data_IF_095696576726
#
_entry.id   IF_095696576726
#
_cell.length_a   1.000
_cell.length_b   1.000
_cell.length_c   1.000
_cell.angle_alpha   90.00
_cell.angle_beta   90.00
_cell.angle_gamma   90.00
#
_symmetry.space_group_name_H-M   'P 1'
#
loop_
_entity.id
_entity.type
_entity.pdbx_description
1 polymer ?
#
# COMPACT_ATOMS: atom_id res chain seq x y z
N UNK A 1 -10.61 -6.19 -18.84
CA UNK A 1 -9.91 -5.50 -18.39
C UNK A 1 -8.62 -5.14 -17.77
N UNK A 2 -7.76 -4.24 -17.77
CA UNK A 2 -6.37 -4.10 -17.85
C UNK A 2 -6.29 -3.71 -16.04
N UNK A 3 -5.21 -4.17 -15.43
CA UNK A 3 -5.08 -3.63 -14.01
C UNK A 3 -3.66 -2.47 -13.55
N UNK A 4 -3.66 -1.48 -15.15
CA UNK A 4 -2.57 -0.64 -14.92
C UNK A 4 -3.06 0.45 -13.77
N UNK A 5 -2.08 0.17 -13.00
CA UNK A 5 -1.81 1.44 -11.76
C UNK A 5 -2.43 1.08 -10.47
N UNK A 6 -3.61 0.19 -10.73
CA UNK A 6 -5.00 -0.07 -9.49
C UNK A 6 -4.21 -0.21 -8.47
N UNK A 7 -2.97 -0.84 -7.72
CA UNK A 7 -2.18 -0.84 -6.76
C UNK A 7 -1.68 0.44 -6.12
N UNK A 8 -1.48 1.38 -6.96
CA UNK A 8 -0.81 2.51 -7.12
C UNK A 8 -1.61 3.85 -7.21
N UNK A 9 -3.02 3.55 -7.71
CA UNK A 9 -3.63 4.97 -7.27
C UNK A 9 -4.25 5.01 -6.36
N UNK A 10 -5.14 6.12 -5.42
CA UNK A 10 -5.83 5.99 -4.57
C UNK A 10 -7.23 5.64 -5.10
N UNK A 11 -7.96 4.91 -4.36
CA UNK A 11 -8.71 4.97 -4.65
C UNK A 11 -10.14 5.52 -4.15
N UNK A 12 -10.02 6.58 -3.70
CA UNK A 12 -11.13 7.72 -3.35
C UNK A 12 -10.41 9.06 -4.17
N UNK A 13 -9.20 9.57 -4.62
CA UNK A 13 -8.88 10.52 -4.55
C UNK A 13 -7.94 10.77 -6.09
N UNK A 14 -7.55 9.25 -6.59
CA UNK A 14 -6.80 9.04 -7.25
C UNK A 14 -5.52 9.60 -7.65
N UNK A 15 -5.00 10.05 -6.69
CA UNK A 15 -3.26 10.21 -6.57
C UNK A 15 -2.57 9.41 -6.33
N UNK A 16 -1.44 9.64 -6.60
CA UNK A 16 -0.24 8.29 -6.26
C UNK A 16 -0.14 8.14 -4.69
N UNK A 17 -0.46 7.04 -4.82
CA UNK A 17 0.11 6.05 -3.21
C UNK A 17 1.29 6.11 -3.10
N UNK A 18 2.28 6.84 -1.74
CA UNK A 18 3.81 6.54 -1.07
C UNK A 18 3.61 5.26 -0.87
N UNK A 19 4.93 4.33 -0.72
CA UNK A 19 5.99 3.65 0.30
C UNK A 19 5.34 4.40 1.41
N UNK A 20 4.68 3.02 2.64
CA UNK A 20 5.25 3.29 4.16
C UNK A 20 6.69 2.47 4.80
N UNK A 21 7.16 2.92 5.43
CA UNK A 21 8.87 2.58 6.04
C UNK A 21 8.25 2.62 7.25
N UNK A 22 8.48 1.04 8.19
CA UNK A 22 7.99 0.63 9.54
C UNK A 22 9.36 0.52 10.02
N UNK A 23 9.39 0.70 11.57
CA UNK A 23 10.52 0.97 12.56
C UNK A 23 10.33 -0.52 13.01
N UNK A 24 10.61 -1.40 12.89
CA UNK A 24 10.72 -3.14 13.26
C UNK A 24 11.75 -3.34 14.13
N UNK A 25 11.70 -3.96 15.40
CA UNK A 25 12.32 -4.93 16.24
C UNK A 25 13.05 -5.60 15.55
N UNK A 26 14.82 -5.73 15.17
CA UNK A 26 15.61 -6.32 14.59
C UNK A 26 16.00 -7.48 15.45
N UNK A 27 15.60 -8.79 14.91
CA UNK A 27 15.76 -10.37 16.25
C UNK A 27 17.46 -10.39 16.30
N UNK A 28 18.15 -10.51 17.20
CA UNK A 28 19.23 -10.98 17.18
C UNK A 28 19.23 -12.12 17.12
N UNK A 29 20.55 -12.69 16.34
CA UNK A 29 20.81 -14.20 16.45
C UNK A 29 22.45 -14.39 16.26
N UNK A 30 22.90 -15.53 17.25
CA UNK A 30 24.23 -15.89 17.85
C UNK A 30 23.90 -17.08 17.27
N UNK A 31 24.77 -17.82 16.22
CA UNK A 31 25.16 -18.85 15.63
C UNK A 31 23.94 -19.58 14.80
N UNK A 32 22.89 -19.17 14.60
CA UNK A 32 21.99 -19.55 13.91
C UNK A 32 20.43 -19.07 14.84
N UNK A 33 20.79 -19.19 16.18
CA UNK A 33 19.67 -18.90 17.40
C UNK A 33 19.40 -17.74 17.90
N UNK A 34 17.99 -17.58 17.69
CA UNK A 34 17.74 -16.43 18.02
C UNK A 34 17.10 -16.15 19.39
N UNK A 35 18.02 -15.27 19.91
CA UNK A 35 17.99 -15.14 21.50
C UNK A 35 16.58 -14.31 21.72
N UNK A 36 16.81 -14.77 23.46
CA UNK A 36 15.38 -13.89 24.25
C UNK A 36 15.71 -12.30 24.26
N UNK A 37 14.12 -11.75 24.00
CA UNK A 37 14.64 -10.50 23.41
C UNK A 37 14.61 -9.88 25.04
N UNK A 38 15.90 -9.37 25.38
CA UNK A 38 15.95 -8.16 26.04
C UNK A 38 15.45 -7.12 25.79
N UNK A 39 14.64 -6.59 26.68
CA UNK A 39 13.64 -4.75 26.34
C UNK A 39 14.71 -4.12 26.14
N UNK A 40 16.08 -4.05 26.82
CA UNK A 40 17.15 -3.25 27.72
C UNK A 40 17.89 -3.02 26.37
N UNK A 41 17.63 -3.84 25.17
CA UNK A 41 18.53 -3.34 23.94
C UNK A 41 17.52 -3.91 22.82
N UNK A 42 16.83 -3.47 22.62
CA UNK A 42 16.10 -3.53 20.97
C UNK A 42 16.61 -2.62 20.38
N UNK A 43 17.22 -3.11 19.35
CA UNK A 43 17.62 -2.41 18.08
C UNK A 43 16.54 -2.42 17.15
N UNK A 44 16.54 -1.17 16.65
CA UNK A 44 15.04 -1.23 15.52
C UNK A 44 16.34 -1.13 14.29
N UNK A 45 15.13 -1.96 13.03
CA UNK A 45 15.39 -1.52 11.74
C UNK A 45 14.41 -1.03 11.05
N UNK A 46 15.01 -0.34 10.37
CA UNK A 46 13.75 0.71 9.02
C UNK A 46 13.28 -1.06 8.07
N UNK A 47 12.52 -0.96 7.85
CA UNK A 47 11.96 -2.01 6.87
C UNK A 47 10.52 -1.08 5.73
N UNK A 48 10.71 -1.61 4.40
CA UNK A 48 9.24 -1.13 3.67
C UNK A 48 8.14 -1.94 3.95
N UNK A 49 7.13 -1.55 4.24
CA UNK A 49 6.23 -2.22 4.42
C UNK A 49 5.33 -2.12 2.56
N UNK A 50 5.52 -3.40 2.62
CA UNK A 50 4.38 -3.62 0.79
C UNK A 50 3.05 -3.95 1.02
N UNK A 51 2.98 -3.97 2.24
CA UNK A 51 1.21 -4.12 2.25
C UNK A 51 0.23 -3.05 2.49
N UNK A 52 0.79 -2.04 3.13
CA UNK A 52 0.62 -1.02 3.00
C UNK A 52 0.95 0.43 2.52
N UNK A 53 -0.32 1.41 2.13
CA UNK A 53 0.51 2.58 1.09
C UNK A 53 -0.01 3.36 2.03
N UNK A 54 -0.20 4.54 1.79
CA UNK A 54 -0.14 6.12 2.31
C UNK A 54 -0.56 7.06 0.89
N UNK A 55 -1.81 7.57 1.00
CA UNK A 55 -2.47 8.91 0.72
C UNK A 55 -1.84 10.07 1.05
N UNK A 56 -0.86 10.85 0.50
CA UNK A 56 -0.88 12.16 1.09
C UNK A 56 -1.59 13.40 0.58
N UNK A 57 -2.61 13.16 -0.69
CA UNK A 57 -3.56 14.09 -0.38
C UNK A 57 -4.42 14.58 1.09
N UNK A 58 -4.37 16.07 0.97
CA UNK A 58 -4.45 16.74 2.91
C UNK A 58 -5.97 16.11 2.62
N UNK A 59 -6.25 16.47 1.54
CA UNK A 59 -8.15 16.12 1.50
C UNK A 59 -8.47 14.89 1.69
N UNK A 60 -8.06 13.92 1.15
CA UNK A 60 -8.26 12.76 1.13
C UNK A 60 -8.25 11.72 2.72
N UNK A 61 -9.79 11.11 2.98
CA UNK A 61 -9.68 10.71 4.02
C UNK A 61 -9.33 9.63 4.47
N UNK A 62 -8.81 8.45 3.36
CA UNK A 62 -7.97 7.28 3.40
C UNK A 62 -7.21 7.40 4.27
N UNK A 63 -6.26 8.24 4.12
CA UNK A 63 -5.05 8.10 4.39
C UNK A 63 -3.66 6.95 4.34
N UNK A 64 -4.27 5.90 4.28
CA UNK A 64 -3.51 4.59 4.56
C UNK A 64 -4.45 3.81 3.79
N UNK A 65 -3.81 2.86 3.09
CA UNK A 65 -4.51 1.80 2.36
C UNK A 65 -4.01 0.51 2.64
N UNK A 66 -4.68 -0.68 3.20
CA UNK A 66 -4.31 -1.69 2.20
C UNK A 66 -4.12 -2.13 0.69
N UNK A 67 -2.80 -2.19 0.48
CA UNK A 67 -2.66 -2.34 -1.13
C UNK A 67 -3.50 -2.90 -1.89
N UNK A 68 -4.21 -4.17 -1.51
CA UNK A 68 -4.13 -5.14 -2.25
C UNK A 68 -6.26 -4.64 -2.35
N UNK A 69 -6.92 -4.60 -1.32
CA UNK A 69 -8.05 -3.46 -1.30
C UNK A 69 -7.85 -2.69 -1.65
N UNK A 70 -6.83 -1.39 -1.63
CA UNK A 70 -7.02 -0.42 -2.79
C UNK A 70 -6.85 -0.48 -4.38
N UNK A 71 -6.55 -1.64 -4.51
CA UNK A 71 -6.26 -2.28 -5.72
C UNK A 71 -7.96 -3.05 -6.50
N UNK A 72 -8.43 -3.66 -5.71
CA UNK A 72 -9.76 -4.32 -5.41
C UNK A 72 -10.78 -3.30 -6.06
N UNK A 73 -10.68 -2.04 -4.92
CA UNK A 73 -11.78 -1.51 -5.28
C UNK A 73 -11.11 -0.78 -6.55
N UNK A 74 -10.36 -0.40 -6.92
CA UNK A 74 -10.03 0.62 -8.26
C UNK A 74 -10.34 0.15 -9.53
N UNK A 75 -10.63 -1.91 -9.20
CA UNK A 75 -10.69 -2.85 -10.53
C UNK A 75 -11.83 -2.54 -10.91
N UNK A 76 -13.00 -2.70 -9.87
CA UNK A 76 -14.63 -2.90 -9.14
C UNK A 76 -14.76 -1.61 -10.07
N UNK A 77 -14.30 -0.53 -10.00
CA UNK A 77 -14.62 1.00 -10.29
C UNK A 77 -14.52 0.98 -11.79
N UNK A 78 -13.38 0.54 -12.24
CA UNK A 78 -13.19 0.50 -14.00
C UNK A 78 -13.88 -0.65 -14.37
N UNK A 79 -14.43 -2.12 -14.09
CA UNK A 79 -15.30 -2.68 -14.84
C UNK A 79 -16.90 -2.05 -14.66
N UNK A 80 -17.32 -1.42 -13.76
CA UNK A 80 -18.71 -0.44 -13.76
C UNK A 80 -18.03 0.34 -14.70
N UNK A 81 -17.47 1.30 -15.19
CA UNK A 81 -16.96 2.16 -16.02
C UNK A 81 -17.27 1.41 -17.56
N UNK A 82 -16.69 -0.14 -17.46
CA UNK A 82 -16.68 -0.52 -18.82
C UNK A 82 -17.96 -0.95 -19.29
N UNK A 83 -18.67 -1.73 -18.16
CA UNK A 83 -19.80 -2.17 -18.40
C UNK A 83 -20.99 -0.76 -18.28
N UNK A 84 -20.85 -0.07 -18.06
CA UNK A 84 -21.84 1.27 -18.43
C UNK A 84 -21.40 1.76 -19.90
N UNK A 85 -20.24 1.49 -20.70
CA UNK A 85 -20.03 1.87 -21.88
C UNK A 85 -19.15 3.19 -21.07
N UNK A 86 -18.70 4.13 -20.77
CA UNK A 86 -18.16 5.20 -20.20
C UNK A 86 -16.48 4.66 -20.72
N UNK A 87 -16.11 3.87 -21.11
CA UNK A 87 -14.66 3.60 -21.32
C UNK A 87 -13.71 3.68 -19.62
N UNK A 88 -12.76 3.81 -20.33
CA UNK A 88 -11.33 4.10 -19.27
C UNK A 88 -11.36 4.75 -19.00
N UNK A 89 -11.14 5.22 -17.35
CA UNK A 89 -11.25 6.58 -16.55
C UNK A 89 -9.98 7.33 -16.50
N UNK A 90 -9.53 8.49 -16.90
CA UNK A 90 -8.32 9.02 -17.22
C UNK A 90 -7.38 8.71 -16.10
N UNK A 91 -7.33 8.53 -14.94
CA UNK A 91 -6.19 8.41 -14.02
C UNK A 91 -5.54 7.08 -14.09
N UNK A 92 -6.46 6.10 -14.77
CA UNK A 92 -5.85 4.84 -15.38
C UNK A 92 -5.61 4.39 -17.07
N UNK A 93 -5.36 5.30 -17.46
CA UNK A 93 -4.92 5.96 -19.15
C UNK A 93 -3.33 4.80 -18.86
N UNK A 94 -3.55 4.39 -20.24
CA UNK A 94 -1.35 4.04 -19.82
C UNK A 94 -1.03 5.08 -20.66
#
# INVERSE_FOLDING_TARGET
MDEFRTSKLCSQCHQTLSSVDTRLPKRKKRKGVVLVRNRAEVEFEQKKCYAVLRCDQKECEARYWDRDVNAAINMLELLKSEVLGLGRMEPFRR
#
